data_IF_560038907495
#
_entry.id   IF_560038907495
#
_cell.length_a   1.000
_cell.length_b   1.000
_cell.length_c   1.000
_cell.angle_alpha   90.00
_cell.angle_beta   90.00
_cell.angle_gamma   90.00
#
_symmetry.space_group_name_H-M   'P 1'
#
loop_
_entity.id
_entity.type
_entity.pdbx_description
1 polymer ?
#
# COMPACT_ATOMS: atom_id res chain seq x y z
N UNK A 1 24.90 -41.10 34.70
CA UNK A 1 24.33 -40.16 34.57
C UNK A 1 24.65 -38.64 33.60
N UNK A 2 26.16 -38.40 34.00
CA UNK A 2 27.00 -37.25 32.80
C UNK A 2 26.30 -37.68 30.86
N UNK A 3 25.94 -38.73 30.63
CA UNK A 3 26.10 -39.09 29.68
C UNK A 3 24.36 -38.64 29.45
N UNK A 4 23.50 -38.56 30.40
CA UNK A 4 22.05 -38.20 30.13
C UNK A 4 21.82 -36.77 30.13
N UNK A 5 22.71 -36.39 30.89
CA UNK A 5 22.83 -34.43 30.62
C UNK A 5 23.50 -34.16 29.31
N UNK A 6 24.32 -34.74 28.79
CA UNK A 6 24.76 -34.57 27.52
C UNK A 6 23.81 -34.56 26.33
N UNK A 7 22.95 -35.90 26.72
CA UNK A 7 21.92 -36.44 25.41
C UNK A 7 20.54 -34.90 25.41
N UNK A 8 20.74 -34.48 26.64
CA UNK A 8 19.53 -33.82 26.97
C UNK A 8 19.45 -32.65 25.96
N UNK A 9 20.98 -32.16 26.64
CA UNK A 9 21.77 -30.69 25.30
C UNK A 9 21.61 -30.62 24.29
N UNK A 10 21.97 -32.06 24.17
CA UNK A 10 22.22 -32.55 22.21
C UNK A 10 20.37 -31.91 21.79
N UNK A 11 19.54 -33.05 22.50
CA UNK A 11 18.06 -32.58 22.37
C UNK A 11 18.00 -31.37 22.43
N UNK A 12 17.82 -30.61 22.96
CA UNK A 12 17.88 -29.14 23.42
C UNK A 12 17.96 -28.05 21.93
N UNK A 13 19.61 -28.78 21.90
CA UNK A 13 19.77 -27.71 20.76
C UNK A 13 19.41 -28.03 19.60
N UNK A 14 19.23 -29.46 19.18
CA UNK A 14 18.39 -29.70 18.07
C UNK A 14 17.17 -29.33 17.33
N UNK A 15 16.69 -28.76 18.94
CA UNK A 15 15.15 -28.31 18.61
C UNK A 15 15.07 -26.57 18.48
N UNK A 16 15.85 -26.68 19.15
CA UNK A 16 16.25 -25.03 19.31
C UNK A 16 17.06 -24.06 18.42
N UNK A 17 17.78 -24.79 16.86
CA UNK A 17 18.36 -23.98 16.25
C UNK A 17 17.50 -24.17 14.77
N UNK A 18 16.83 -25.18 14.50
CA UNK A 18 15.84 -24.81 13.50
C UNK A 18 14.43 -24.07 13.89
N UNK A 19 13.94 -23.85 15.22
CA UNK A 19 13.37 -22.73 15.32
C UNK A 19 13.82 -21.35 14.79
N UNK A 20 15.11 -21.25 15.21
CA UNK A 20 15.45 -20.04 15.28
C UNK A 20 15.85 -19.26 13.66
N UNK A 21 16.11 -20.89 13.30
CA UNK A 21 16.29 -20.29 11.33
C UNK A 21 14.83 -20.22 10.79
N UNK A 22 13.67 -20.75 11.33
CA UNK A 22 12.50 -20.30 11.05
C UNK A 22 12.07 -19.21 11.40
N UNK A 23 12.58 -18.68 12.26
CA UNK A 23 12.06 -17.49 12.73
C UNK A 23 12.97 -16.02 11.82
N UNK A 24 14.44 -16.32 11.74
CA UNK A 24 14.78 -15.76 10.84
C UNK A 24 14.27 -15.40 9.52
N UNK A 25 14.20 -16.79 8.41
CA UNK A 25 13.57 -16.91 7.63
C UNK A 25 12.37 -15.86 7.03
N UNK A 26 11.33 -15.92 8.59
CA UNK A 26 10.21 -14.75 8.44
C UNK A 26 10.53 -13.65 8.42
N UNK A 27 11.39 -13.62 8.94
CA UNK A 27 12.12 -12.06 9.12
C UNK A 27 12.95 -11.41 8.16
N UNK A 28 12.90 -12.05 7.06
CA UNK A 28 13.73 -11.54 5.64
C UNK A 28 12.49 -11.98 4.67
N UNK A 29 11.26 -11.98 4.82
CA UNK A 29 10.30 -11.62 3.92
C UNK A 29 9.67 -10.01 3.66
N UNK A 30 10.60 -9.34 2.74
CA UNK A 30 10.15 -8.04 2.63
C UNK A 30 9.52 -7.69 1.12
N UNK A 31 8.06 -7.31 2.54
CA UNK A 31 6.75 -6.73 1.70
C UNK A 31 7.07 -5.21 0.87
N UNK A 32 7.12 -5.39 -0.36
CA UNK A 32 7.45 -4.27 -0.83
C UNK A 32 6.19 -3.57 -1.35
N UNK A 33 5.83 -2.29 -0.65
CA UNK A 33 4.88 -1.53 -1.06
C UNK A 33 4.29 -0.58 -2.18
N UNK A 34 3.90 -0.76 -3.30
CA UNK A 34 3.75 -0.02 -3.97
C UNK A 34 3.69 1.45 -3.97
N UNK A 35 3.47 2.46 -4.86
CA UNK A 35 3.49 3.71 -4.56
C UNK A 35 1.64 4.04 -4.13
N UNK A 36 1.11 4.74 -3.47
CA UNK A 36 0.02 5.35 -3.60
C UNK A 36 -0.58 5.52 -4.77
N UNK A 37 -1.61 4.78 -4.91
CA UNK A 37 -1.97 4.64 -6.40
C UNK A 37 -3.94 4.89 -6.27
N UNK A 38 -4.46 5.69 -6.77
CA UNK A 38 -6.07 5.42 -6.89
C UNK A 38 -6.45 5.34 -8.45
N UNK A 39 -7.42 4.15 -9.15
CA UNK A 39 -7.86 3.75 -10.12
C UNK A 39 -9.00 4.45 -10.31
N UNK A 40 -9.06 5.50 -11.36
CA UNK A 40 -10.01 5.92 -11.59
C UNK A 40 -10.71 5.98 -13.40
N UNK A 41 -11.57 5.02 -13.97
CA UNK A 41 -12.11 4.83 -15.58
C UNK A 41 -10.96 4.09 -15.73
N UNK A 42 -10.30 3.11 -15.40
CA UNK A 42 -8.73 2.10 -16.06
C UNK A 42 -7.55 3.10 -15.67
N UNK A 43 -7.41 4.43 -15.51
CA UNK A 43 -6.63 5.16 -15.61
C UNK A 43 -5.59 5.06 -14.02
N UNK A 44 -4.41 4.94 -14.01
CA UNK A 44 -3.93 5.26 -12.49
C UNK A 44 -3.76 6.58 -12.21
N UNK A 45 -4.06 7.02 -10.98
CA UNK A 45 -3.01 8.24 -10.48
C UNK A 45 -2.38 7.84 -9.69
N UNK A 46 -1.00 8.78 -8.94
CA UNK A 46 0.11 8.01 -8.44
C UNK A 46 -0.18 9.71 -7.04
N UNK A 47 0.47 9.61 -6.55
CA UNK A 47 -0.01 10.49 -4.80
C UNK A 47 1.36 11.55 -5.68
N UNK A 48 0.85 12.79 -5.80
CA UNK A 48 1.71 14.01 -5.77
C UNK A 48 1.82 14.74 -4.03
N UNK A 49 2.83 15.65 -4.45
CA UNK A 49 3.35 16.07 -3.15
C UNK A 49 2.28 17.43 -3.25
N UNK A 50 1.68 17.38 -3.46
CA UNK A 50 0.66 18.77 -3.34
C UNK A 50 -0.62 18.59 -2.61
N UNK A 51 -1.12 19.25 -1.64
CA UNK A 51 -2.32 19.14 -0.71
C UNK A 51 -2.70 21.11 -0.99
N UNK A 52 -4.31 21.07 -1.35
CA UNK A 52 -4.92 21.69 -1.39
C UNK A 52 -5.33 21.56 0.17
N UNK A 53 -6.03 23.32 0.75
CA UNK A 53 -6.74 23.29 2.20
C UNK A 53 -7.87 23.06 1.82
N UNK A 54 -8.74 23.81 0.54
CA UNK A 54 -9.34 23.81 0.27
C UNK A 54 -9.85 23.31 -1.25
N UNK A 55 -11.10 22.77 -1.69
CA UNK A 55 -11.30 22.42 -2.96
C UNK A 55 -10.82 23.48 -3.91
N UNK A 56 -10.44 23.15 -4.83
CA UNK A 56 -10.69 24.30 -5.76
C UNK A 56 -11.54 24.81 -6.71
N UNK A 57 -12.02 25.61 -7.26
CA UNK A 57 -13.30 26.03 -7.87
C UNK A 57 -13.23 25.33 -9.22
N UNK A 58 -14.36 24.28 -9.27
CA UNK A 58 -13.78 23.68 -11.08
C UNK A 58 -13.95 22.78 -10.82
N UNK A 59 -13.66 21.77 -9.57
CA UNK A 59 -13.43 20.62 -9.30
C UNK A 59 -14.77 19.68 -9.70
N UNK A 60 -14.43 18.62 -10.34
CA UNK A 60 -16.04 17.46 -10.60
C UNK A 60 -15.63 16.41 -9.80
N UNK A 61 -16.94 16.65 -9.33
CA UNK A 61 -16.86 14.97 -8.17
C UNK A 61 -16.81 14.02 -8.73
N UNK A 62 -16.05 12.93 -8.15
CA UNK A 62 -16.21 11.24 -9.43
C UNK A 62 -16.76 10.43 -8.27
N UNK A 63 -16.90 10.53 -7.72
CA UNK A 63 -17.24 9.54 -6.42
C UNK A 63 -16.55 9.25 -4.83
N UNK A 64 -17.17 8.27 -4.38
CA UNK A 64 -16.47 7.74 -3.43
C UNK A 64 -15.25 6.85 -3.29
N UNK A 65 -14.14 6.55 -2.84
CA UNK A 65 -13.69 5.38 -2.25
C UNK A 65 -13.85 4.36 -1.91
N UNK A 66 -14.02 3.09 -2.62
CA UNK A 66 -14.48 1.95 -1.62
C UNK A 66 -13.68 0.52 -1.99
N UNK A 67 -14.04 -0.66 -1.62
CA UNK A 67 -12.98 -1.37 -1.69
C UNK A 67 -11.29 -1.79 -1.79
N UNK A 68 -11.07 -0.51 -1.04
CA UNK A 68 -9.52 0.02 -0.95
C UNK A 68 -8.81 -1.55 -0.66
N UNK A 69 -7.05 -1.40 -1.26
CA UNK A 69 -6.71 -2.59 -1.44
C UNK A 69 -5.60 -2.52 -0.37
N UNK A 70 -4.75 -3.54 -0.07
CA UNK A 70 -3.38 -3.20 1.08
C UNK A 70 -2.26 -2.99 0.00
N UNK A 71 -1.55 -1.70 0.94
CA UNK A 71 -0.35 -0.95 0.01
C UNK A 71 0.60 -1.57 -0.79
N UNK A 72 0.70 -3.61 -1.04
CA UNK A 72 1.36 -3.89 -1.56
C UNK A 72 0.43 -4.97 -2.72
N UNK A 73 -0.73 -3.64 -3.04
CA UNK A 73 -1.18 -4.79 -3.80
C UNK A 73 -1.77 -3.36 -4.96
N UNK A 74 -2.01 -3.44 -6.10
CA UNK A 74 -2.44 -2.17 -6.75
C UNK A 74 -4.38 -2.34 -7.27
N UNK A 75 -4.70 -1.46 -7.44
CA UNK A 75 -6.12 -0.95 -7.23
C UNK A 75 -6.46 -2.02 -8.95
N UNK A 76 -7.70 -2.49 -8.82
CA UNK A 76 -8.14 -3.47 -10.11
C UNK A 76 -9.60 -2.66 -10.33
N UNK A 77 -10.16 -2.06 -9.87
CA UNK A 77 -11.74 -1.61 -9.72
C UNK A 77 -11.41 -0.17 -9.65
N UNK A 78 -12.47 0.49 -10.23
CA UNK A 78 -13.22 1.86 -10.54
C UNK A 78 -12.65 2.27 -9.11
N UNK A 79 -12.96 3.81 -8.66
CA UNK A 79 -12.85 4.20 -7.95
C UNK A 79 -12.42 3.19 -6.20
N UNK A 80 -11.01 2.97 -6.49
CA UNK A 80 -10.32 2.05 -5.70
C UNK A 80 -8.82 2.38 -5.14
N UNK A 81 -8.54 2.40 -4.27
CA UNK A 81 -6.80 2.77 -4.27
C UNK A 81 -6.23 1.58 -3.30
N UNK A 82 -4.72 2.16 -3.32
CA UNK A 82 -4.07 1.01 -2.46
C UNK A 82 -3.80 1.65 -1.00
N UNK A 83 -4.70 2.29 -0.49
CA UNK A 83 -4.53 3.02 0.63
C UNK A 83 -5.70 2.96 1.24
N UNK A 84 -5.39 2.66 2.77
CA UNK A 84 -6.94 2.82 3.71
C UNK A 84 -7.94 4.25 3.76
N UNK A 85 -8.50 4.82 2.18
CA UNK A 85 -9.23 5.33 1.86
C UNK A 85 -10.73 5.32 1.82
N UNK A 86 -11.02 4.24 2.46
CA UNK A 86 -12.75 3.92 1.92
C UNK A 86 -13.43 5.14 2.70
N UNK A 87 -14.46 5.35 1.75
CA UNK A 87 -15.33 6.75 2.15
C UNK A 87 -14.86 8.09 1.78
N UNK A 88 -13.96 7.72 1.31
CA UNK A 88 -13.12 9.52 1.17
C UNK A 88 -13.26 10.23 -0.25
N UNK A 89 -14.01 11.03 -0.93
CA UNK A 89 -14.41 11.74 -1.79
C UNK A 89 -13.18 11.62 -2.94
N UNK A 90 -13.47 11.95 -4.24
CA UNK A 90 -12.59 11.85 -5.33
C UNK A 90 -13.38 12.98 -5.89
N UNK A 91 -12.15 14.02 -6.37
CA UNK A 91 -12.86 15.15 -7.33
C UNK A 91 -12.15 15.27 -8.80
N UNK A 92 -12.13 15.49 -9.41
CA UNK A 92 -10.93 15.93 -10.71
C UNK A 92 -10.86 17.14 -10.87
N UNK A 93 -9.44 17.31 -10.73
CA UNK A 93 -8.58 18.94 -10.86
C UNK A 93 -8.66 19.10 -12.29
N UNK A 94 -8.17 18.62 -13.06
CA UNK A 94 -8.13 18.95 -14.43
C UNK A 94 -8.01 17.11 -15.12
N UNK A 95 -7.70 17.65 -16.47
CA UNK A 95 -7.67 15.79 -17.38
C UNK A 95 -6.89 15.22 -16.97
N UNK A 96 -5.58 15.92 -16.47
CA UNK A 96 -4.58 14.64 -15.39
C UNK A 96 -4.54 14.71 -14.05
N UNK A 97 -5.21 15.44 -13.11
CA UNK A 97 -5.17 15.13 -11.79
C UNK A 97 -6.31 15.41 -11.13
N UNK A 98 -6.22 14.31 -9.85
CA UNK A 98 -7.86 14.01 -9.35
C UNK A 98 -7.50 14.72 -8.05
N UNK A 99 -8.05 14.66 -7.16
CA UNK A 99 -8.07 15.51 -5.76
C UNK A 99 -8.78 14.36 -4.46
N UNK A 100 -8.29 13.86 -3.52
CA UNK A 100 -8.75 12.77 -2.70
C UNK A 100 -8.74 13.81 -1.47
N UNK A 101 -10.26 13.37 -0.69
CA UNK A 101 -10.35 14.04 0.68
C UNK A 101 -9.22 13.60 1.27
N UNK A 102 -8.59 14.45 2.30
CA UNK A 102 -7.71 14.07 3.46
C UNK A 102 -8.56 15.12 4.67
N UNK A 103 -7.71 14.25 5.49
CA UNK A 103 -8.12 14.85 6.93
C UNK A 103 -7.86 16.35 7.11
N UNK A 104 -6.99 17.07 6.68
CA UNK A 104 -6.54 18.23 6.50
C UNK A 104 -6.69 18.76 5.31
N UNK A 105 -7.57 18.66 4.08
CA UNK A 105 -7.74 19.14 2.96
C UNK A 105 -7.68 17.70 1.71
N UNK A 106 -7.29 18.46 1.26
CA UNK A 106 -7.09 17.87 -0.49
C UNK A 106 -5.48 16.83 -1.53
N UNK A 107 -5.64 15.65 -0.97
CA UNK A 107 -4.25 15.22 -1.76
C UNK A 107 -4.57 15.11 -3.05
N UNK A 108 -3.42 15.63 -4.11
CA UNK A 108 -3.45 15.91 -5.07
C UNK A 108 -3.10 14.40 -5.26
N UNK A 109 -3.76 13.97 -6.73
CA UNK A 109 -2.83 12.53 -7.75
C UNK A 109 -2.83 12.87 -8.79
N UNK A 110 -1.44 12.95 -9.07
CA UNK A 110 -1.22 13.02 -10.82
C UNK A 110 -1.85 11.51 -11.85
N UNK A 111 -2.22 11.25 -12.73
CA UNK A 111 -2.17 10.49 -14.05
C UNK A 111 -0.74 10.11 -14.04
N UNK A 112 -0.39 8.74 -13.87
CA UNK A 112 0.47 7.88 -14.45
C UNK A 112 0.43 7.22 -15.61
N UNK A 113 0.69 7.98 -16.41
CA UNK A 113 0.78 7.28 -18.20
C UNK A 113 1.84 6.01 -18.43
N UNK A 114 1.79 5.18 -16.98
CA UNK A 114 2.88 4.21 -16.91
C UNK A 114 2.69 3.09 -17.67
N UNK A 115 2.28 2.98 -18.53
CA UNK A 115 3.13 2.06 -19.69
C UNK A 115 4.47 2.15 -19.56
N UNK A 116 5.40 2.78 -19.13
CA UNK A 116 6.73 2.71 -18.46
C UNK A 116 6.65 1.17 -17.61
N UNK A 117 6.83 0.44 -18.01
CA UNK A 117 6.69 -0.81 -17.49
C UNK A 117 8.69 -1.02 -16.50
N UNK A 118 9.26 0.10 -16.30
CA UNK A 118 9.90 0.56 -16.18
C UNK A 118 10.21 -0.10 -15.37
N UNK A 119 10.29 -0.73 -15.00
CA UNK A 119 11.42 -0.74 -14.41
C UNK A 119 12.58 -1.35 -14.15
#
# INVERSE_FOLDING_TARGET
>A
MARTFSRFCQLYMLCVLPLFLLLLAGCTQVVYDMPPTVLINGENYRLANTVYEELPGGAEYLGELSNCVPPNQMPTEDLQANDDLDGHQVYRLDSSSILVERDRGWQRYDLFLGSSPAP
#
